data_IF_225774020741
#
_entry.id   IF_225774020741
#
_cell.length_a   1.000
_cell.length_b   1.000
_cell.length_c   1.000
_cell.angle_alpha   90.00
_cell.angle_beta   90.00
_cell.angle_gamma   90.00
#
_symmetry.space_group_name_H-M   'P 1'
#
loop_
_entity.id
_entity.type
_entity.pdbx_description
1 polymer ?
#
# COMPACT_ATOMS: atom_id res chain seq x y z
N UNK A 1 -12.64 -3.02 14.09
CA UNK A 1 -13.27 -2.84 15.09
C UNK A 1 -13.26 -3.51 15.65
N UNK A 2 -13.81 -3.39 17.27
CA UNK A 2 -14.16 -4.09 18.33
C UNK A 2 -14.26 -5.46 18.22
N UNK A 3 -14.71 -7.01 18.98
CA UNK A 3 -14.77 -7.85 19.30
C UNK A 3 -16.50 -7.94 19.26
N UNK A 4 -16.87 -9.09 18.38
CA UNK A 4 -18.36 -9.13 18.47
C UNK A 4 -19.70 -8.36 17.50
N UNK A 5 -18.20 -7.31 16.81
CA UNK A 5 -19.61 -6.66 15.85
C UNK A 5 -19.73 -6.77 14.51
N UNK A 6 -19.67 -8.65 14.11
CA UNK A 6 -19.93 -9.18 12.98
C UNK A 6 -19.52 -8.95 11.47
N UNK A 7 -17.78 -8.91 12.18
CA UNK A 7 -16.89 -9.05 10.93
C UNK A 7 -16.85 -10.06 10.28
N UNK A 8 -16.80 -11.17 10.82
CA UNK A 8 -16.82 -12.80 10.33
C UNK A 8 -18.64 -12.66 9.62
N UNK A 9 -19.65 -12.03 9.80
CA UNK A 9 -20.93 -11.87 9.18
C UNK A 9 -20.62 -11.22 8.11
N UNK A 10 -20.46 -10.22 8.43
CA UNK A 10 -19.92 -8.94 6.87
C UNK A 10 -19.56 -9.90 5.96
N UNK A 11 -18.02 -10.73 6.09
CA UNK A 11 -17.24 -11.44 5.21
C UNK A 11 -18.30 -12.61 4.67
N UNK A 12 -18.81 -12.94 4.98
CA UNK A 12 -19.59 -14.54 4.41
C UNK A 12 -20.83 -13.60 3.59
N UNK A 13 -21.39 -12.30 4.19
CA UNK A 13 -22.08 -11.58 3.34
C UNK A 13 -21.08 -11.04 2.38
N UNK A 14 -20.08 -10.95 1.75
CA UNK A 14 -19.07 -10.82 1.00
C UNK A 14 -18.79 -11.79 0.01
N UNK A 15 -18.97 -13.20 0.40
CA UNK A 15 -18.76 -14.15 0.03
C UNK A 15 -19.49 -14.64 -0.76
N UNK A 16 -20.98 -14.57 -0.40
CA UNK A 16 -22.38 -14.90 -1.59
C UNK A 16 -22.50 -13.67 -2.26
N UNK A 17 -22.25 -12.30 -1.99
CA UNK A 17 -22.78 -11.70 -2.75
C UNK A 17 -21.65 -11.39 -4.26
N UNK A 18 -20.13 -11.50 -3.92
CA UNK A 18 -19.25 -11.90 -4.77
C UNK A 18 -19.30 -13.14 -5.70
N UNK A 19 -19.05 -14.42 -4.78
CA UNK A 19 -18.73 -15.53 -5.15
C UNK A 19 -19.94 -16.78 -5.20
N UNK A 20 -21.37 -16.32 -4.53
CA UNK A 20 -22.50 -16.84 -4.69
C UNK A 20 -22.34 -18.03 -4.10
N UNK A 21 -21.72 -17.58 -2.81
CA UNK A 21 -21.29 -19.13 -1.80
C UNK A 21 -21.16 -18.51 -1.04
N UNK A 22 -21.93 -18.39 0.67
CA UNK A 22 -21.34 -18.32 1.85
C UNK A 22 -19.73 -19.20 1.99
N UNK A 23 -19.80 -20.23 1.42
CA UNK A 23 -18.48 -21.00 2.00
C UNK A 23 -17.07 -21.07 0.55
N UNK A 24 -17.60 -19.94 0.37
CA UNK A 24 -16.21 -19.00 -0.87
C UNK A 24 -15.48 -18.77 -0.03
N UNK A 25 -14.99 -18.68 1.32
CA UNK A 25 -13.97 -17.57 2.43
C UNK A 25 -13.30 -19.18 3.21
N UNK A 26 -12.23 -18.27 3.00
CA UNK A 26 -10.83 -18.42 3.98
C UNK A 26 -10.76 -17.88 4.95
N UNK A 27 -10.62 -18.36 6.28
CA UNK A 27 -10.51 -17.40 6.99
C UNK A 27 -9.17 -17.96 7.74
N UNK A 28 -8.39 -17.06 8.65
CA UNK A 28 -7.13 -17.04 8.71
C UNK A 28 -6.97 -16.29 10.56
N UNK A 29 -7.20 -16.68 11.57
CA UNK A 29 -7.00 -15.92 12.45
C UNK A 29 -5.45 -15.13 12.81
N UNK A 30 -4.63 -14.59 12.86
CA UNK A 30 -3.65 -13.97 12.95
C UNK A 30 -2.74 -14.18 14.03
N UNK A 31 -3.62 -14.45 15.27
CA UNK A 31 -3.35 -15.25 16.69
C UNK A 31 -2.01 -16.15 16.22
N UNK A 32 -3.24 -16.85 15.47
CA UNK A 32 -1.81 -18.35 15.41
C UNK A 32 -0.70 -18.10 14.82
N UNK A 33 -0.74 -17.28 13.92
CA UNK A 33 0.43 -17.12 13.54
C UNK A 33 1.39 -16.00 14.07
N UNK A 34 1.92 -15.32 15.56
CA UNK A 34 2.28 -15.22 16.15
C UNK A 34 3.72 -14.86 15.85
N UNK A 35 4.43 -16.25 15.89
CA UNK A 35 5.41 -17.07 15.79
C UNK A 35 5.80 -17.09 14.83
N UNK A 36 7.02 -17.03 13.94
CA UNK A 36 7.80 -17.04 12.90
C UNK A 36 7.84 -18.54 12.39
N UNK A 37 7.91 -19.41 13.11
CA UNK A 37 7.58 -21.03 12.26
C UNK A 37 6.16 -21.41 12.03
N UNK A 38 4.91 -20.39 12.65
CA UNK A 38 3.95 -20.90 11.96
C UNK A 38 3.43 -19.86 10.86
N UNK A 39 4.45 -19.51 10.37
CA UNK A 39 4.57 -19.08 8.97
C UNK A 39 4.65 -19.99 7.91
N UNK A 40 5.24 -21.13 7.63
CA UNK A 40 5.10 -22.09 7.07
C UNK A 40 3.66 -23.13 7.13
N UNK A 41 3.32 -22.71 8.26
CA UNK A 41 1.67 -23.15 8.32
C UNK A 41 0.84 -22.53 6.69
N UNK A 42 1.33 -21.18 6.58
CA UNK A 42 0.36 -20.66 5.77
C UNK A 42 0.85 -21.01 4.25
N UNK A 43 2.07 -20.96 4.16
CA UNK A 43 2.81 -20.91 3.09
C UNK A 43 3.18 -22.50 2.32
N UNK A 44 3.04 -23.18 3.05
CA UNK A 44 3.84 -24.12 3.23
C UNK A 44 5.73 -24.83 3.93
N UNK A 45 5.86 -25.65 3.97
CA UNK A 45 7.41 -25.84 4.73
C UNK A 45 8.15 -26.00 3.81
N UNK A 46 9.51 -25.53 4.10
CA UNK A 46 10.81 -25.99 2.84
C UNK A 46 11.30 -27.19 2.67
N UNK A 47 12.13 -27.56 1.39
CA UNK A 47 12.40 -28.79 1.34
C UNK A 47 13.22 -29.47 2.27
N UNK A 48 12.88 -31.11 3.09
CA UNK A 48 13.80 -31.28 4.08
C UNK A 48 13.24 -31.08 5.38
N UNK A 49 12.23 -30.04 5.61
CA UNK A 49 11.19 -29.53 6.88
C UNK A 49 9.78 -30.75 7.13
N UNK A 50 9.58 -30.70 8.41
CA UNK A 50 8.56 -31.73 8.93
C UNK A 50 7.55 -30.60 8.07
N UNK A 51 6.29 -31.29 7.54
CA UNK A 51 5.39 -30.77 6.84
C UNK A 51 5.52 -30.03 5.19
N UNK A 52 6.65 -30.82 4.88
CA UNK A 52 7.06 -30.39 3.64
C UNK A 52 5.88 -30.56 2.36
N UNK A 53 5.51 -32.10 2.48
CA UNK A 53 4.26 -32.82 1.34
C UNK A 53 2.13 -32.14 1.57
N UNK A 54 2.52 -31.02 2.88
CA UNK A 54 1.22 -30.67 3.53
C UNK A 54 0.88 -29.64 2.81
N UNK A 55 1.57 -29.00 2.23
CA UNK A 55 1.45 -27.54 1.35
C UNK A 55 1.44 -26.40 2.44
N UNK A 56 0.50 -25.09 1.89
CA UNK A 56 0.70 -23.87 2.98
C UNK A 56 -0.92 -24.19 2.94
N UNK A 57 -1.28 -23.56 4.09
CA UNK A 57 -3.17 -23.51 4.25
C UNK A 57 -3.52 -22.57 3.34
N UNK A 58 -3.07 -21.22 3.33
CA UNK A 58 -3.35 -20.39 2.47
C UNK A 58 -3.03 -20.53 0.69
N UNK A 59 -2.33 -21.28 0.90
CA UNK A 59 -1.63 -21.42 -0.87
C UNK A 59 -2.49 -22.56 -1.40
N UNK A 60 -2.86 -23.73 -0.67
CA UNK A 60 -3.52 -24.51 -1.20
C UNK A 60 -5.59 -24.22 -0.97
N UNK A 61 -5.43 -23.48 -0.68
CA UNK A 61 -6.88 -23.31 -0.44
C UNK A 61 -7.10 -22.26 -1.39
N UNK A 62 -6.60 -21.41 -1.72
CA UNK A 62 -6.24 -20.38 -2.99
C UNK A 62 -6.56 -21.22 -4.27
N UNK A 63 -5.45 -22.40 -4.27
CA UNK A 63 -5.22 -22.90 -5.42
C UNK A 63 -6.32 -24.05 -5.53
N UNK A 64 -7.19 -24.20 -4.57
CA UNK A 64 -8.25 -25.09 -4.97
C UNK A 64 -9.85 -24.44 -5.44
N UNK A 65 -9.81 -23.27 -4.83
CA UNK A 65 -10.70 -22.18 -4.72
C UNK A 65 -9.95 -20.95 -5.20
N UNK A 66 -9.72 -20.49 -6.32
CA UNK A 66 -9.39 -19.34 -6.86
C UNK A 66 -10.40 -18.31 -6.66
N UNK A 67 -11.92 -18.18 -6.63
CA UNK A 67 -12.63 -17.17 -6.50
C UNK A 67 -13.24 -17.29 -4.87
N UNK A 68 -12.80 -16.77 -4.28
CA UNK A 68 -12.99 -16.83 -2.18
C UNK A 68 -12.75 -15.44 -1.99
N UNK A 69 -12.96 -14.84 -1.25
CA UNK A 69 -12.81 -14.23 -0.26
C UNK A 69 -11.76 -14.95 1.39
N UNK A 70 -10.07 -14.08 1.34
CA UNK A 70 -9.86 -14.44 2.14
C UNK A 70 -9.59 -13.37 3.63
N UNK A 71 -10.37 -13.36 4.50
CA UNK A 71 -10.17 -12.88 5.82
C UNK A 71 -8.75 -13.24 6.55
N UNK A 72 -8.28 -12.37 6.75
CA UNK A 72 -7.09 -12.42 7.78
C UNK A 72 -7.62 -11.42 9.34
N UNK A 73 -7.73 -12.31 10.45
CA UNK A 73 -8.24 -11.62 11.26
C UNK A 73 -7.14 -11.65 12.43
N UNK A 74 -7.92 -10.10 12.88
CA UNK A 74 -6.66 -9.15 14.03
C UNK A 74 -5.21 -9.29 13.49
N UNK A 75 -5.10 -8.68 12.42
CA UNK A 75 -4.09 -8.63 11.50
C UNK A 75 -2.63 -7.64 12.04
N UNK A 76 -3.14 -6.89 13.55
CA UNK A 76 -1.92 -6.71 14.44
C UNK A 76 -1.16 -7.19 15.71
N UNK A 77 -1.72 -8.93 15.20
CA UNK A 77 -1.16 -10.32 16.26
C UNK A 77 -0.27 -10.83 15.50
N UNK A 78 -0.12 -10.66 14.12
CA UNK A 78 0.73 -11.69 13.07
C UNK A 78 2.03 -11.32 13.30
N UNK A 79 3.01 -12.06 13.17
CA UNK A 79 3.88 -12.36 13.41
C UNK A 79 5.07 -10.77 11.76
N UNK A 80 5.40 -10.28 12.02
CA UNK A 80 5.80 -8.82 11.08
C UNK A 80 5.90 -9.52 9.82
N UNK A 81 6.56 -11.23 9.32
CA UNK A 81 7.08 -11.59 7.90
C UNK A 81 5.98 -11.84 7.55
N UNK A 82 4.61 -11.47 7.69
CA UNK A 82 2.73 -12.07 7.30
C UNK A 82 2.79 -10.85 6.57
N UNK A 83 3.21 -9.71 7.26
CA UNK A 83 3.32 -8.33 6.40
C UNK A 83 3.58 -8.53 4.95
N UNK A 84 4.96 -9.21 5.17
CA UNK A 84 5.47 -9.28 3.72
C UNK A 84 4.94 -10.51 2.92
N UNK A 85 4.38 -10.85 3.34
CA UNK A 85 3.49 -12.22 2.38
C UNK A 85 1.84 -11.34 1.69
N UNK A 86 1.78 -10.84 3.11
CA UNK A 86 0.39 -9.51 2.25
C UNK A 86 0.55 -8.72 1.10
N UNK A 87 1.50 -8.33 1.06
CA UNK A 87 2.49 -7.36 0.49
C UNK A 87 2.84 -7.59 -0.66
N UNK A 88 2.97 -8.69 -1.09
CA UNK A 88 3.34 -9.70 -2.23
C UNK A 88 2.05 -9.82 -2.59
N UNK A 89 0.89 -10.39 -1.78
CA UNK A 89 -0.19 -10.51 -2.96
C UNK A 89 -1.12 -9.39 -3.33
N UNK A 90 -0.56 -8.51 -2.37
CA UNK A 90 -1.56 -6.89 -2.77
C UNK A 90 -0.97 -6.37 -3.76
N UNK A 91 0.26 -6.45 -4.21
CA UNK A 91 1.59 -5.12 -4.99
C UNK A 91 0.96 -6.47 -6.06
N UNK A 92 1.57 -7.94 -6.07
CA UNK A 92 1.85 -8.82 -7.55
C UNK A 92 0.50 -9.33 -7.64
N UNK A 93 -0.43 -9.37 -6.68
CA UNK A 93 -1.67 -10.39 -6.72
C UNK A 93 -1.58 -11.92 -7.35
N UNK A 94 -0.02 -12.39 -6.56
CA UNK A 94 -0.02 -13.89 -6.46
C UNK A 94 1.00 -13.83 -5.09
N UNK A 95 1.50 -15.43 -4.73
CA UNK A 95 2.47 -15.81 -4.05
C UNK A 95 2.73 -16.68 -4.30
N UNK A 96 4.36 -16.90 -3.81
CA UNK A 96 5.00 -18.24 -4.10
C UNK A 96 4.77 -18.59 -3.23
N UNK A 97 4.48 -20.31 -2.83
CA UNK A 97 4.89 -21.20 -1.79
C UNK A 97 6.40 -21.26 -1.82
N UNK A 98 5.83 -22.20 -0.40
CA UNK A 98 7.66 -22.41 -0.09
C UNK A 98 8.05 -23.72 -0.64
N UNK A 99 7.27 -24.38 -1.87
CA UNK A 99 7.72 -25.41 -2.84
C UNK A 99 8.31 -24.51 -4.13
N UNK A 100 8.36 -23.39 -3.87
CA UNK A 100 8.24 -22.58 -5.47
C UNK A 100 7.25 -21.97 -6.63
N UNK A 101 5.98 -23.07 -5.82
CA UNK A 101 4.74 -22.90 -6.81
C UNK A 101 3.78 -21.50 -6.99
N UNK A 102 4.04 -20.94 -7.84
CA UNK A 102 2.78 -19.52 -7.86
C UNK A 102 1.89 -20.12 -7.48
N UNK A 103 1.17 -19.14 -6.81
CA UNK A 103 -0.36 -19.03 -6.55
C UNK A 103 -0.69 -17.67 -7.08
N UNK A 104 -1.96 -17.54 -7.77
CA UNK A 104 -2.71 -16.89 -8.32
C UNK A 104 -3.81 -15.89 -7.31
N UNK A 105 -3.99 -14.56 -6.99
CA UNK A 105 -4.60 -14.26 -5.92
C UNK A 105 -5.59 -13.18 -6.63
N UNK A 106 -5.82 -13.10 -8.08
CA UNK A 106 -6.06 -12.08 -8.58
C UNK A 106 -7.83 -11.96 -8.58
N UNK A 107 -8.20 -12.85 -8.60
CA UNK A 107 -9.57 -13.69 -8.23
C UNK A 107 -10.25 -13.58 -6.37
N UNK A 108 -9.27 -13.30 -6.03
CA UNK A 108 -9.68 -13.30 -4.42
C UNK A 108 -10.04 -12.09 -3.97
N UNK A 109 -10.91 -11.88 -3.06
CA UNK A 109 -10.96 -11.03 -2.48
C UNK A 109 -10.33 -10.95 -0.98
N UNK A 110 -9.53 -9.74 -0.94
CA UNK A 110 -9.06 -9.83 0.30
C UNK A 110 -9.13 -8.84 1.34
N UNK A 111 -9.68 -9.42 2.86
CA UNK A 111 -10.23 -8.71 3.69
C UNK A 111 -9.48 -8.97 4.81
N UNK A 112 -9.06 -7.75 5.43
CA UNK A 112 -8.13 -7.59 6.66
C UNK A 112 -9.09 -6.92 7.74
N UNK A 113 -9.29 -7.31 8.88
CA UNK A 113 -9.78 -6.98 10.51
C UNK A 113 -8.62 -6.60 11.21
N UNK A 114 -8.89 -5.78 12.07
CA UNK A 114 -7.75 -5.33 13.10
C UNK A 114 -8.78 -4.65 14.46
N UNK A 115 -8.20 -4.58 15.75
CA UNK A 115 -8.85 -4.31 16.90
C UNK A 115 -8.40 -3.22 17.22
N UNK A 116 -7.13 -2.92 16.85
CA UNK A 116 -6.59 -1.20 16.81
C UNK A 116 -7.42 0.00 16.72
N UNK A 117 -7.29 0.44 18.01
CA UNK A 117 -8.11 1.62 17.78
C UNK A 117 -9.58 1.41 18.48
N UNK A 118 -9.85 -0.02 18.99
CA UNK A 118 -11.39 -0.38 19.73
C UNK A 118 -11.10 0.08 21.39
N UNK A 119 -9.93 0.44 21.97
CA UNK A 119 -9.93 0.77 23.40
C UNK A 119 -9.90 2.21 23.58
N UNK A 120 -10.25 3.01 22.16
CA UNK A 120 -9.78 4.62 21.90
C UNK A 120 -11.76 4.74 21.87
N UNK A 121 -12.59 4.15 21.55
CA UNK A 121 -13.82 4.56 21.43
C UNK A 121 -14.64 4.67 22.96
N UNK A 122 -14.14 4.66 24.31
CA UNK A 122 -14.44 5.15 25.53
C UNK A 122 -14.45 6.20 25.75
N UNK A 123 -13.59 7.40 25.14
CA UNK A 123 -13.53 8.42 24.97
C UNK A 123 -14.03 9.46 23.61
N UNK A 124 -15.02 9.68 23.35
CA UNK A 124 -15.83 9.97 22.15
C UNK A 124 -15.29 11.59 21.81
N UNK A 125 -14.68 12.32 22.79
CA UNK A 125 -14.56 13.30 22.55
C UNK A 125 -12.98 13.41 21.69
N UNK A 126 -12.01 12.37 22.36
CA UNK A 126 -10.92 12.50 22.11
C UNK A 126 -10.19 12.12 20.85
N UNK A 127 -10.75 10.88 20.64
CA UNK A 127 -11.15 10.69 19.18
C UNK A 127 -11.59 11.33 17.98
N UNK A 128 -12.25 11.70 17.92
CA UNK A 128 -13.07 13.09 17.08
C UNK A 128 -11.83 13.96 16.73
N UNK A 129 -11.82 14.89 17.99
CA UNK A 129 -10.39 15.48 18.01
C UNK A 129 -8.96 14.79 17.51
N UNK A 130 -8.85 13.69 17.56
CA UNK A 130 -7.74 13.11 16.72
C UNK A 130 -7.52 12.69 15.05
N UNK A 131 -9.00 12.07 15.60
CA UNK A 131 -9.24 12.06 13.85
C UNK A 131 -9.24 13.16 12.89
N UNK A 132 -10.21 14.17 13.18
CA UNK A 132 -9.43 15.57 12.76
C UNK A 132 -8.42 15.97 12.63
N UNK A 133 -7.75 15.95 13.30
CA UNK A 133 -6.31 16.16 13.45
C UNK A 133 -5.51 15.68 12.57
N UNK A 134 -5.70 14.83 12.69
CA UNK A 134 -4.92 13.23 11.41
C UNK A 134 -5.23 14.03 10.03
N UNK A 135 -6.49 13.93 9.53
CA UNK A 135 -7.40 14.66 8.33
C UNK A 135 -6.36 15.98 8.05
N UNK A 136 -6.58 16.77 8.90
CA UNK A 136 -6.39 18.19 8.72
C UNK A 136 -4.52 18.12 8.39
N UNK A 137 -4.39 17.20 9.31
CA UNK A 137 -2.43 17.07 9.07
C UNK A 137 -2.14 16.53 7.14
N UNK A 138 -3.37 15.59 7.40
CA UNK A 138 -3.14 15.37 5.47
C UNK A 138 -3.27 16.01 4.44
N UNK A 139 -4.50 17.00 4.64
CA UNK A 139 -4.53 17.88 4.07
C UNK A 139 -4.05 18.70 3.57
N UNK A 140 -2.58 19.13 4.63
CA UNK A 140 -2.38 20.10 4.65
C UNK A 140 -0.63 19.83 3.95
N UNK A 141 -0.70 18.45 3.97
CA UNK A 141 1.21 17.86 3.24
C UNK A 141 0.26 17.87 1.95
N UNK A 142 -0.54 17.37 1.34
CA UNK A 142 -1.05 17.59 -0.15
C UNK A 142 -1.16 18.86 -0.32
N UNK A 143 -1.71 20.12 -0.10
CA UNK A 143 -1.58 20.97 -0.30
C UNK A 143 -0.39 21.51 -0.03
N UNK A 144 0.78 21.09 0.99
CA UNK A 144 2.18 21.65 0.28
C UNK A 144 2.83 20.76 -0.88
N UNK A 145 2.40 19.70 -0.93
CA UNK A 145 3.21 18.81 -1.90
C UNK A 145 2.13 19.10 -3.53
N UNK A 146 1.06 19.65 -3.52
CA UNK A 146 0.65 20.48 -4.68
C UNK A 146 1.41 21.79 -4.96
N UNK A 147 1.87 22.48 -3.79
CA UNK A 147 2.04 23.76 -4.30
C UNK A 147 3.60 23.51 -5.05
N UNK A 148 4.20 22.14 -4.37
CA UNK A 148 5.75 22.28 -4.81
C UNK A 148 5.65 21.74 -6.16
N UNK A 149 4.71 21.33 -6.39
CA UNK A 149 4.99 20.47 -8.13
C UNK A 149 4.46 21.76 -8.56
N UNK A 150 3.25 22.52 -8.32
CA UNK A 150 3.02 23.87 -8.91
C UNK A 150 4.62 25.03 -9.38
N UNK A 151 5.30 24.94 -8.06
CA UNK A 151 6.72 26.06 -8.78
C UNK A 151 7.61 25.33 -9.24
N UNK A 152 7.85 23.90 -9.12
CA UNK A 152 8.61 23.14 -10.00
C UNK A 152 8.26 23.12 -11.57
N UNK A 153 6.71 22.91 -11.76
CA UNK A 153 6.42 23.32 -13.43
C UNK A 153 6.61 24.83 -13.99
N UNK A 154 6.86 25.76 -12.52
CA UNK A 154 6.57 27.02 -13.03
C UNK A 154 8.18 27.42 -13.41
N UNK A 155 9.39 26.83 -12.46
CA UNK A 155 10.68 27.85 -12.88
C UNK A 155 11.02 26.21 -13.90
N UNK A 156 10.36 25.56 -14.28
CA UNK A 156 10.70 23.95 -15.49
C UNK A 156 10.42 25.14 -17.34
N UNK A 157 8.84 25.78 -16.83
CA UNK A 157 8.53 26.49 -17.63
C UNK A 157 9.14 27.73 -18.13
N UNK A 158 9.50 28.67 -16.67
CA UNK A 158 10.72 30.06 -17.23
C UNK A 158 12.09 29.29 -17.56
N UNK A 159 12.47 27.99 -17.50
CA UNK A 159 13.41 28.05 -18.05
C UNK A 159 13.72 27.19 -19.38
N UNK A 160 12.69 26.74 -19.80
CA UNK A 160 12.33 26.39 -21.21
C UNK A 160 12.27 27.94 -22.42
N UNK A 161 11.22 29.12 -21.79
CA UNK A 161 11.32 30.01 -22.31
C UNK A 161 12.27 30.81 -22.31
N UNK A 162 13.04 30.70 -21.63
CA UNK A 162 14.19 31.52 -21.25
C UNK A 162 15.23 30.92 -22.88
N UNK A 163 15.33 29.24 -22.64
CA UNK A 163 15.89 28.96 -23.97
C UNK A 163 15.37 29.10 -25.63
N UNK A 164 14.59 29.10 -25.64
CA UNK A 164 13.51 29.87 -27.11
C UNK A 164 14.01 31.29 -27.15
N UNK A 165 13.86 32.07 -25.85
CA UNK A 165 14.29 33.45 -26.54
C UNK A 165 15.99 33.80 -26.26
N UNK A 166 16.85 33.46 -26.38
CA UNK A 166 18.47 34.16 -26.04
C UNK A 166 18.48 35.41 -26.50
N UNK A 167 19.10 36.39 -25.82
CA UNK A 167 19.11 37.11 -25.18
C UNK A 167 19.81 37.83 -26.57
N UNK A 168 19.03 39.22 -27.03
CA UNK A 168 19.43 39.88 -28.48
C UNK A 168 21.04 39.70 -28.26
N UNK A 169 21.55 39.28 -29.05
CA UNK A 169 23.36 40.35 -28.80
C UNK A 169 23.42 41.51 -28.97
N UNK A 170 24.04 42.01 -27.59
CA UNK A 170 24.41 43.68 -28.12
C UNK A 170 24.98 43.60 -28.92
N UNK A 171 24.49 45.14 -30.02
CA UNK A 171 25.24 45.41 -31.57
C UNK A 171 25.96 45.77 -30.74
N UNK A 172 27.42 45.48 -31.09
CA UNK A 172 28.31 46.44 -31.67
C UNK A 172 28.43 47.80 -30.45
N UNK A 173 29.34 47.66 -29.55
CA UNK A 173 29.96 49.25 -29.26
C UNK A 173 30.77 49.52 -30.32
N UNK A 174 30.47 50.75 -30.84
CA UNK A 174 31.72 51.23 -31.68
C UNK A 174 32.73 52.38 -30.68
N UNK A 175 34.03 51.98 -30.79
CA UNK A 175 34.49 53.42 -30.08
C UNK A 175 34.45 54.66 -30.61
N UNK A 176 33.89 55.62 -29.92
CA UNK A 176 34.34 57.00 -31.05
C UNK A 176 35.95 57.15 -30.80
N UNK A 177 35.86 57.67 -32.36
CA UNK A 177 36.94 58.58 -32.23
C UNK A 177 37.56 59.45 -31.18
N UNK A 178 38.55 59.63 -30.74
CA UNK A 178 39.44 60.84 -30.08
C UNK A 178 39.51 61.79 -31.02
N UNK A 179 39.46 62.87 -30.54
CA UNK A 179 39.54 63.82 -31.65
C UNK A 179 41.23 64.42 -31.52
N UNK A 180 41.61 64.51 -32.69
CA UNK A 180 43.48 65.00 -33.32
C UNK A 180 43.18 65.98 -32.48
N UNK A 181 44.58 66.65 -31.55
CA UNK A 181 44.94 67.79 -31.12
C UNK A 181 46.08 68.19 -32.26
N UNK A 182 45.19 69.52 -32.82
CA UNK A 182 46.17 70.63 -33.68
C UNK A 182 46.56 71.27 -32.91
N UNK A 183 48.55 71.37 -33.21
CA UNK A 183 49.26 72.63 -32.79
C UNK A 183 48.69 73.72 -32.38
#
# INVERSE_FOLDING_TARGET
GPTGVGKTELTKALAEYFFNSENAMVRLDMSEYMEKHTIAKLIGSPPGYVGFSDGGILTEQVRQKPFTVVLFDEVEKAHPDIFNILLQILDDGRLTDAQGKVVDFKNTLIVLTTNLGSQLSTDDETLAANTFKKKTDYEKRENELRQVETQEQTIIRHQEEAQRHPFPQARGFQPMHAPRASQ
#
